data_IF_998193331799
#
_entry.id   IF_998193331799
#
_cell.length_a   1.000
_cell.length_b   1.000
_cell.length_c   1.000
_cell.angle_alpha   90.00
_cell.angle_beta   90.00
_cell.angle_gamma   90.00
#
_symmetry.space_group_name_H-M   'P 1'
#
loop_
_entity.id
_entity.type
_entity.pdbx_description
1 polymer ?
#
# COMPACT_ATOMS: atom_id res chain seq x y z
N UNK A 1 -5.88 -8.41 22.86
CA UNK A 1 -6.39 -6.81 22.73
C UNK A 1 -6.09 -6.24 20.94
N UNK A 2 -6.54 -6.99 19.97
CA UNK A 2 -6.30 -6.47 18.55
C UNK A 2 -7.39 -5.50 18.37
N UNK A 3 -7.13 -4.14 18.14
CA UNK A 3 -7.89 -3.21 17.35
C UNK A 3 -8.22 -4.23 15.77
N UNK A 4 -9.40 -4.24 15.64
CA UNK A 4 -10.04 -4.47 14.18
C UNK A 4 -10.19 -2.98 14.06
N UNK A 5 -8.94 -2.28 13.24
CA UNK A 5 -8.67 -1.15 12.83
C UNK A 5 -9.74 -1.19 11.80
N UNK A 6 -10.83 -0.11 11.60
CA UNK A 6 -11.72 -0.04 10.75
C UNK A 6 -10.96 0.50 9.18
N UNK A 7 -9.77 0.33 8.78
CA UNK A 7 -9.03 0.86 8.24
C UNK A 7 -8.10 -0.06 7.40
N UNK A 8 -8.35 -0.44 6.15
CA UNK A 8 -8.08 -1.55 5.23
C UNK A 8 -6.24 -0.84 4.76
N UNK A 9 -5.58 -1.64 5.19
CA UNK A 9 -3.93 -0.95 5.26
C UNK A 9 -3.52 -2.43 3.90
N UNK A 10 -2.84 -1.22 3.21
CA UNK A 10 -1.91 -1.31 1.64
C UNK A 10 -0.63 -1.33 2.08
N UNK A 11 0.18 -2.10 1.77
CA UNK A 11 1.94 -2.11 2.47
C UNK A 11 2.58 -2.52 0.98
N UNK A 12 3.06 -1.76 0.11
CA UNK A 12 4.22 -2.14 -1.04
C UNK A 12 5.33 -2.54 -0.26
N UNK A 13 6.18 -3.67 -0.36
CA UNK A 13 7.19 -3.69 0.03
C UNK A 13 8.32 -4.33 -0.91
N UNK A 14 9.21 -4.40 -0.72
CA UNK A 14 10.57 -4.87 -1.37
C UNK A 14 11.09 -6.05 -1.20
N UNK A 15 10.63 -7.32 -1.85
CA UNK A 15 11.68 -8.71 -1.51
C UNK A 15 12.61 -8.80 -2.49
N UNK A 16 13.12 -10.50 -2.46
CA UNK A 16 14.46 -10.36 -3.31
C UNK A 16 14.45 -10.25 -4.83
N UNK A 17 14.53 -8.85 -4.88
CA UNK A 17 14.29 -8.87 -6.42
C UNK A 17 13.12 -8.39 -7.08
N UNK A 18 11.93 -8.47 -6.16
CA UNK A 18 10.72 -8.15 -6.36
C UNK A 18 9.91 -7.00 -5.69
N UNK A 19 8.40 -7.14 -6.08
CA UNK A 19 7.72 -5.94 -5.40
C UNK A 19 6.70 -6.36 -4.76
N UNK A 20 6.02 -5.98 -3.60
CA UNK A 20 4.96 -7.31 -3.15
C UNK A 20 3.92 -5.94 -2.32
N UNK A 21 2.37 -6.31 -2.88
CA UNK A 21 1.51 -5.47 -2.13
C UNK A 21 0.79 -6.36 -1.29
N UNK A 22 0.80 -5.86 0.02
CA UNK A 22 0.07 -7.04 1.09
C UNK A 22 -1.38 -6.03 1.51
N UNK A 23 -2.48 -6.46 1.57
CA UNK A 23 -3.63 -6.46 2.03
C UNK A 23 -3.49 -6.82 3.46
N UNK A 24 -3.59 -6.25 4.44
CA UNK A 24 -4.17 -5.99 5.58
C UNK A 24 -2.94 -7.15 6.65
N UNK A 25 -1.81 -6.99 6.04
CA UNK A 25 -0.28 -8.07 6.10
C UNK A 25 -0.32 -9.08 5.43
N UNK A 26 -2.07 -9.58 4.35
CA UNK A 26 -1.63 -10.71 3.33
C UNK A 26 -1.55 -10.24 2.00
N UNK A 27 -0.70 -11.09 1.48
CA UNK A 27 -0.19 -10.76 -0.16
C UNK A 27 -1.48 -10.72 -0.84
N UNK A 28 -1.25 -9.33 -1.49
CA UNK A 28 -2.79 -9.17 -2.63
C UNK A 28 -2.04 -8.93 -4.02
N UNK A 29 -0.57 -9.24 -3.86
CA UNK A 29 0.31 -8.89 -5.25
C UNK A 29 1.57 -9.14 -5.68
N UNK A 30 2.12 -9.24 -6.70
CA UNK A 30 3.48 -9.80 -6.80
C UNK A 30 3.63 -9.14 -8.26
N UNK A 31 5.03 -7.88 -8.07
CA UNK A 31 5.18 -7.23 -9.50
C UNK A 31 6.86 -7.52 -9.48
N UNK A 32 7.14 -7.59 -10.96
CA UNK A 32 8.98 -7.04 -11.29
C UNK A 32 9.30 -5.62 -10.65
N UNK A 33 8.56 -4.64 -10.82
CA UNK A 33 8.48 -2.98 -10.60
C UNK A 33 8.61 -2.62 -9.77
N UNK A 34 8.97 -1.25 -8.98
CA UNK A 34 8.16 -0.97 -8.14
C UNK A 34 6.96 0.17 -8.48
N UNK A 35 7.36 0.69 -9.52
CA UNK A 35 5.97 1.13 -10.13
C UNK A 35 5.12 0.89 -10.33
N UNK A 36 4.87 -0.25 -11.33
CA UNK A 36 3.90 -1.48 -10.80
C UNK A 36 3.19 -1.61 -9.64
N UNK A 37 4.05 -1.86 -8.60
CA UNK A 37 3.06 -2.08 -7.26
C UNK A 37 2.35 -1.24 -6.56
N UNK A 38 3.58 -0.02 -6.93
CA UNK A 38 2.78 1.23 -6.02
C UNK A 38 1.64 1.96 -7.17
N UNK A 39 1.60 1.67 -7.81
CA UNK A 39 0.29 2.09 -8.99
C UNK A 39 -1.03 0.96 -8.53
N UNK A 40 -0.73 -0.25 -8.42
CA UNK A 40 -1.59 -1.26 -8.21
C UNK A 40 -2.26 -1.01 -6.54
N UNK A 41 -1.29 -1.05 -5.76
CA UNK A 41 -1.80 -0.34 -4.26
C UNK A 41 -2.92 0.90 -4.68
N UNK A 42 -2.00 1.71 -4.83
CA UNK A 42 -2.89 3.48 -5.75
C UNK A 42 -4.36 3.19 -5.88
N UNK A 43 -4.34 2.47 -7.22
CA UNK A 43 -5.56 1.99 -8.10
C UNK A 43 -6.79 1.04 -6.88
N UNK A 44 -5.90 0.40 -6.17
CA UNK A 44 -6.95 -0.52 -5.29
C UNK A 44 -7.35 0.17 -4.39
N UNK A 45 -6.82 0.96 -3.86
CA UNK A 45 -7.02 2.24 -2.74
C UNK A 45 -7.92 2.88 -2.86
N UNK A 46 -8.24 3.58 -4.19
CA UNK A 46 -8.70 4.63 -4.51
C UNK A 46 -10.46 4.18 -4.85
N UNK A 47 -10.32 2.51 -5.48
CA UNK A 47 -11.40 2.00 -5.10
C UNK A 47 -12.06 1.72 -4.75
N UNK A 48 -11.77 1.65 -3.39
CA UNK A 48 -12.32 1.43 -1.47
C UNK A 48 -12.63 2.63 -0.99
N UNK A 49 -11.79 4.00 -1.17
CA UNK A 49 -12.03 5.07 -0.72
C UNK A 49 -13.89 5.76 -1.52
N UNK A 50 -13.59 5.15 -2.96
CA UNK A 50 -15.04 5.10 -4.00
C UNK A 50 -16.04 4.77 -3.14
N UNK A 51 -16.46 3.55 -2.29
CA UNK A 51 -16.61 3.08 -1.84
C UNK A 51 -17.20 3.20 -0.12
N UNK A 52 -16.55 4.14 -0.07
CA UNK A 52 -16.70 4.68 1.37
C UNK A 52 -15.83 4.13 2.75
N UNK A 53 -14.43 3.59 1.80
CA UNK A 53 -13.81 2.60 3.08
C UNK A 53 -12.83 3.57 3.66
N UNK A 54 -12.33 3.30 4.55
CA UNK A 54 -10.87 3.80 5.08
C UNK A 54 -9.90 3.57 4.98
N UNK A 55 -9.01 3.78 4.17
CA UNK A 55 -7.66 3.21 3.65
C UNK A 55 -6.37 3.31 3.46
N UNK A 56 -5.31 3.41 3.78
CA UNK A 56 -4.11 4.06 4.31
C UNK A 56 -3.17 2.71 3.30
N UNK A 57 -2.42 3.68 2.43
CA UNK A 57 -1.20 3.43 2.09
C UNK A 57 0.06 3.64 2.02
N UNK A 58 0.87 2.34 2.75
CA UNK A 58 2.63 2.57 2.77
C UNK A 58 3.78 1.87 2.05
N UNK A 59 4.29 2.55 1.57
CA UNK A 59 5.84 2.58 0.54
C UNK A 59 6.93 2.07 1.30
N UNK A 60 7.54 0.89 0.96
CA UNK A 60 8.57 0.83 1.29
C UNK A 60 10.07 1.68 0.83
N UNK A 61 10.60 2.71 0.95
CA UNK A 61 11.61 3.08 0.34
C UNK A 61 12.83 2.71 0.27
N UNK A 62 14.07 3.35 -0.08
CA UNK A 62 15.41 2.18 -0.44
C UNK A 62 16.19 1.96 0.96
N UNK A 63 15.68 2.99 1.78
CA UNK A 63 16.18 2.78 3.59
C UNK A 63 15.61 1.54 4.13
N UNK A 64 14.62 0.88 3.14
CA UNK A 64 13.69 -0.24 4.13
C UNK A 64 12.92 0.62 5.00
N UNK A 65 12.40 2.06 5.20
CA UNK A 65 11.38 2.44 6.08
C UNK A 65 10.16 2.64 5.33
N UNK A 66 9.08 2.36 5.88
CA UNK A 66 7.60 2.70 5.20
C UNK A 66 7.27 4.12 5.53
N UNK A 67 6.83 4.51 4.08
CA UNK A 67 6.45 5.65 4.19
C UNK A 67 4.77 5.63 3.98
N UNK A 68 4.23 6.37 4.62
CA UNK A 68 2.92 6.87 4.30
C UNK A 68 2.51 7.48 3.32
N UNK A 69 1.66 7.15 2.12
CA UNK A 69 1.93 7.52 0.54
C UNK A 69 -0.10 8.41 0.98
N UNK A 70 -0.44 9.65 -0.11
CA UNK A 70 -1.59 9.73 0.10
C UNK A 70 -2.38 8.59 -1.43
N UNK A 71 -3.43 8.09 -0.58
CA UNK A 71 -3.89 7.14 -2.16
C UNK A 71 -4.63 8.15 -3.51
N UNK A 72 -5.31 9.42 -2.95
CA UNK A 72 -5.74 9.76 -3.46
C UNK A 72 -4.71 10.99 -4.84
N UNK A 73 -3.85 11.61 -4.10
CA UNK A 73 -2.27 12.21 -5.10
C UNK A 73 -1.48 11.48 -5.12
N UNK A 74 -1.11 10.15 -4.66
CA UNK A 74 0.21 9.25 -4.45
C UNK A 74 1.48 10.56 -4.30
N UNK A 75 1.37 10.94 -3.52
CA UNK A 75 2.36 12.10 -2.77
C UNK A 75 2.72 11.24 -1.40
N UNK A 76 4.11 11.44 -1.19
CA UNK A 76 4.35 11.21 0.15
C UNK A 76 4.01 12.07 0.86
N UNK A 77 3.00 11.68 2.37
CA UNK A 77 2.80 12.18 3.16
C UNK A 77 4.38 12.24 4.21
N UNK A 78 4.47 13.79 4.69
CA UNK A 78 5.54 13.98 4.97
C UNK A 78 5.96 13.89 6.28
#
# INVERSE_FOLDING_TARGET
MTALSDTIQFTVIRGEGDWRVLRDGRDAGHFDFSVDAIESALVRATTLIEKGETVEVFVQDAAGQLRQVDPVGGEVLH
#
